data_IF_788912201186
#
_entry.id   IF_788912201186
#
_cell.length_a   1.000
_cell.length_b   1.000
_cell.length_c   1.000
_cell.angle_alpha   90.00
_cell.angle_beta   90.00
_cell.angle_gamma   90.00
#
_symmetry.space_group_name_H-M   'P 1'
#
loop_
_entity.id
_entity.type
_entity.pdbx_description
1 polymer ?
#
# COMPACT_ATOMS: atom_id res chain seq x y z
N UNK A 1 16.08 12.44 9.42
CA UNK A 1 14.84 11.92 9.76
C UNK A 1 14.79 10.91 10.73
N UNK A 2 13.79 10.37 12.02
CA UNK A 2 14.28 9.65 12.38
C UNK A 2 13.20 8.00 11.96
N UNK A 3 14.37 7.03 12.25
CA UNK A 3 14.05 5.63 11.29
C UNK A 3 12.73 4.97 12.46
N UNK A 4 11.76 5.10 12.16
CA UNK A 4 11.02 4.30 12.62
C UNK A 4 10.79 2.61 12.51
N UNK A 5 10.50 1.99 13.22
CA UNK A 5 10.33 0.10 13.04
C UNK A 5 8.86 0.22 12.18
N UNK A 6 8.96 -0.17 11.16
CA UNK A 6 7.81 -0.39 10.76
C UNK A 6 7.00 -1.50 10.87
N UNK A 7 8.01 -2.51 11.08
CA UNK A 7 7.32 -4.13 11.99
C UNK A 7 7.03 -4.09 13.16
N UNK A 8 7.66 -3.00 13.96
CA UNK A 8 7.11 -2.81 15.91
C UNK A 8 5.82 -2.24 15.27
N UNK A 9 5.78 -1.39 14.14
CA UNK A 9 4.46 -0.56 14.41
C UNK A 9 3.33 -1.74 14.19
N UNK A 10 3.25 -2.56 13.08
CA UNK A 10 2.24 -3.22 12.53
C UNK A 10 1.82 -4.37 13.39
N UNK A 11 2.93 -4.83 14.69
CA UNK A 11 2.59 -5.37 16.00
C UNK A 11 1.99 -4.49 16.99
N UNK A 12 2.30 -3.18 16.93
CA UNK A 12 1.86 -2.07 18.21
C UNK A 12 0.65 -2.02 18.33
N UNK A 13 -0.17 -1.52 19.47
CA UNK A 13 -1.04 -1.02 20.23
C UNK A 13 -0.88 0.95 20.08
N UNK A 14 -1.92 0.63 18.91
CA UNK A 14 -1.66 2.04 18.14
C UNK A 14 -2.87 3.46 19.04
N UNK A 15 -3.54 2.23 19.68
CA UNK A 15 -4.12 3.25 20.84
C UNK A 15 -3.17 3.78 21.93
N UNK A 16 -1.96 3.57 22.14
CA UNK A 16 -1.08 4.14 22.96
C UNK A 16 -0.17 5.34 21.95
N UNK A 17 -0.11 5.31 21.16
CA UNK A 17 0.61 6.32 20.13
C UNK A 17 0.23 7.59 20.34
N UNK A 18 -1.80 7.35 20.04
CA UNK A 18 -2.64 8.31 20.21
C UNK A 18 -2.40 9.55 21.03
N UNK A 19 -1.61 8.61 22.77
CA UNK A 19 -1.72 9.67 23.58
C UNK A 19 -0.36 10.36 23.42
N UNK A 20 0.49 10.45 22.36
CA UNK A 20 1.36 11.32 21.85
C UNK A 20 1.42 11.67 20.87
N UNK A 21 0.54 12.85 20.39
CA UNK A 21 0.09 13.62 18.99
C UNK A 21 1.63 13.93 17.91
N UNK A 22 2.46 14.41 19.25
CA UNK A 22 3.63 14.62 18.38
C UNK A 22 4.43 13.76 17.25
N UNK A 23 4.93 12.62 17.86
CA UNK A 23 4.91 11.42 17.81
C UNK A 23 4.25 10.76 16.38
N UNK A 24 3.22 10.68 16.57
CA UNK A 24 2.35 10.43 15.15
C UNK A 24 2.18 11.08 14.25
N UNK A 25 2.09 12.55 14.41
CA UNK A 25 2.79 13.58 13.47
C UNK A 25 3.79 13.14 12.65
N UNK A 26 4.65 13.07 12.93
CA UNK A 26 6.30 12.45 12.54
C UNK A 26 6.31 11.57 11.94
N UNK A 27 5.17 10.37 12.66
CA UNK A 27 5.04 8.96 12.13
C UNK A 27 4.77 9.42 10.71
N UNK A 28 3.19 10.06 10.28
CA UNK A 28 2.69 9.96 9.06
C UNK A 28 3.63 10.75 7.89
N UNK A 29 4.49 11.48 8.76
CA UNK A 29 5.48 12.75 7.73
C UNK A 29 6.61 11.48 7.29
N UNK A 30 6.94 10.93 8.41
CA UNK A 30 7.44 9.69 7.58
C UNK A 30 7.55 8.93 6.78
N UNK A 31 6.01 8.39 6.61
CA UNK A 31 5.00 7.77 5.69
C UNK A 31 5.35 8.25 4.62
N UNK A 32 4.31 9.01 4.39
CA UNK A 32 4.04 9.73 3.30
C UNK A 32 5.14 10.61 2.26
N UNK A 33 6.33 9.89 3.02
CA UNK A 33 7.79 10.49 1.97
C UNK A 33 8.08 9.50 1.21
N UNK A 34 7.17 8.84 -0.11
CA UNK A 34 7.53 7.97 -0.61
C UNK A 34 8.72 8.06 -1.51
N UNK A 35 9.15 8.59 -1.97
CA UNK A 35 10.06 9.21 -2.81
C UNK A 35 12.06 8.92 -1.88
N UNK A 36 11.72 8.95 -0.64
CA UNK A 36 13.07 8.51 -0.22
C UNK A 36 12.32 7.39 0.91
N UNK A 37 11.77 6.23 0.35
CA UNK A 37 11.66 5.02 0.95
C UNK A 37 12.05 3.89 0.07
N UNK A 38 12.66 3.07 0.73
CA UNK A 38 12.93 1.77 0.15
C UNK A 38 11.84 1.10 -0.47
N UNK A 39 11.61 0.00 -1.51
CA UNK A 39 10.44 -0.88 -1.88
C UNK A 39 10.11 -1.58 -0.71
N UNK A 40 11.40 -2.33 0.25
CA UNK A 40 11.41 -2.90 1.40
C UNK A 40 10.69 -2.02 2.38
N UNK A 41 11.09 -0.58 2.78
CA UNK A 41 9.97 0.65 3.85
C UNK A 41 8.57 0.23 3.08
N UNK A 42 8.53 0.34 1.38
CA UNK A 42 7.31 0.73 0.95
C UNK A 42 6.17 -0.08 0.98
N UNK A 43 6.79 -2.08 1.49
CA UNK A 43 6.04 -3.10 1.96
C UNK A 43 6.07 -3.44 3.14
N UNK A 44 6.44 -2.70 3.92
CA UNK A 44 5.99 -2.63 5.28
C UNK A 44 5.12 -1.67 5.62
N UNK A 45 5.07 -0.25 5.09
CA UNK A 45 3.85 0.51 4.79
C UNK A 45 2.46 -0.49 4.35
N UNK A 46 2.66 -0.84 3.33
CA UNK A 46 1.67 -1.26 2.87
C UNK A 46 0.55 -2.55 3.74
N UNK A 47 1.64 -3.51 4.78
CA UNK A 47 1.19 -3.97 5.72
C UNK A 47 0.49 -3.43 6.92
N UNK A 48 0.77 -2.08 7.23
CA UNK A 48 0.23 -1.24 7.88
C UNK A 48 -1.59 -1.17 7.95
N UNK A 49 -1.99 -1.17 6.73
CA UNK A 49 -3.15 -1.33 6.63
C UNK A 49 -4.22 -2.34 7.41
N UNK A 50 -2.79 -3.97 7.06
CA UNK A 50 -4.14 -4.67 8.10
C UNK A 50 -3.56 -5.03 9.36
N UNK A 51 -2.73 -3.97 9.74
CA UNK A 51 -2.46 -3.55 11.65
C UNK A 51 -3.78 -4.51 12.63
N UNK A 52 -3.44 -5.11 13.33
CA UNK A 52 -4.46 -5.94 14.45
C UNK A 52 -5.47 -4.97 15.11
N UNK A 53 -4.66 -3.82 15.60
CA UNK A 53 -5.17 -2.71 16.35
C UNK A 53 -6.34 -2.26 14.95
N UNK A 54 -6.68 -2.32 14.57
CA UNK A 54 -7.50 -1.46 13.23
C UNK A 54 -7.98 -0.19 13.59
N UNK A 55 -7.09 0.57 14.36
CA UNK A 55 -7.03 2.05 14.52
C UNK A 55 -6.17 2.38 13.51
N UNK A 56 -6.32 3.70 12.71
CA UNK A 56 -6.05 4.51 11.49
C UNK A 56 -6.02 3.76 10.30
N UNK A 57 -6.87 2.51 9.86
CA UNK A 57 -7.37 2.08 8.70
C UNK A 57 -7.50 2.41 7.95
N UNK A 58 -8.30 4.14 8.09
CA UNK A 58 -8.80 5.09 6.93
C UNK A 58 -7.63 5.63 6.46
N UNK A 59 -6.77 6.16 7.48
CA UNK A 59 -6.05 6.99 6.79
C UNK A 59 -4.60 6.08 5.91
N UNK A 60 -4.39 4.96 6.74
CA UNK A 60 -3.97 3.80 5.53
C UNK A 60 -4.65 3.53 4.53
N UNK A 61 -5.63 3.44 4.70
CA UNK A 61 -6.45 3.32 3.19
C UNK A 61 -5.72 4.12 2.29
N UNK A 62 -5.97 5.72 2.92
CA UNK A 62 -5.29 7.24 1.94
C UNK A 62 -4.09 6.70 1.95
N UNK A 63 -3.31 6.37 2.93
CA UNK A 63 -1.76 6.58 2.16
C UNK A 63 -1.35 5.51 0.88
N UNK A 64 -2.03 4.34 0.71
CA UNK A 64 -1.72 3.09 0.22
C UNK A 64 -2.15 3.86 -1.41
N UNK A 65 -3.47 4.02 -1.31
CA UNK A 65 -3.85 5.20 -2.66
C UNK A 65 -3.40 6.35 -3.04
N UNK A 66 -2.33 6.91 -1.94
CA UNK A 66 -1.80 8.13 -2.95
C UNK A 66 -0.34 7.58 -2.72
N UNK A 67 0.21 6.24 -2.48
CA UNK A 67 1.51 6.00 -2.95
C UNK A 67 0.93 5.05 -3.85
N UNK A 68 0.28 4.66 -4.43
CA UNK A 68 -0.34 3.88 -6.18
C UNK A 68 -0.47 5.19 -6.75
N UNK A 69 -1.14 6.57 -6.56
CA UNK A 69 -1.16 7.20 -7.73
C UNK A 69 0.10 8.17 -7.89
N UNK A 70 1.13 8.06 -6.92
CA UNK A 70 2.40 8.71 -6.91
C UNK A 70 3.43 7.81 -7.92
N UNK A 71 3.62 6.51 -7.38
CA UNK A 71 4.20 5.63 -8.46
C UNK A 71 3.69 4.12 -8.33
N UNK A 72 2.77 3.64 -9.29
CA UNK A 72 2.62 2.48 -9.97
C UNK A 72 3.28 1.18 -9.72
N UNK A 73 4.85 1.90 -10.49
CA UNK A 73 5.93 0.58 -10.46
C UNK A 73 6.00 0.49 -9.03
N UNK A 74 6.62 1.56 -8.17
CA UNK A 74 6.83 1.71 -6.55
C UNK A 74 6.45 0.69 -5.65
N UNK A 75 4.96 0.95 -6.21
CA UNK A 75 3.11 0.16 -4.85
C UNK A 75 3.60 -1.25 -5.89
N UNK A 76 4.01 -1.72 -7.62
CA UNK A 76 3.62 -3.21 -7.57
C UNK A 76 4.62 -3.90 -7.08
N UNK A 77 5.92 -2.97 -7.07
CA UNK A 77 7.31 -3.67 -6.47
C UNK A 77 7.08 -3.88 -4.98
N UNK A 78 6.57 -2.81 -3.96
CA UNK A 78 6.64 -3.29 -2.77
C UNK A 78 5.36 -4.27 -2.32
N UNK A 79 4.27 -4.41 -3.46
CA UNK A 79 2.89 -5.30 -3.06
C UNK A 79 4.07 -6.72 -3.50
N UNK A 80 4.73 -6.90 -4.44
CA UNK A 80 4.95 -7.89 -4.74
C UNK A 80 5.84 -8.91 -3.41
N UNK A 81 6.37 -8.14 -2.44
CA UNK A 81 7.43 -8.42 -1.48
C UNK A 81 6.13 -8.54 -0.20
N UNK A 82 4.90 -8.68 -1.09
CA UNK A 82 3.73 -8.82 0.21
C UNK A 82 2.46 -8.98 -0.07
N UNK A 83 2.91 -10.09 -1.02
CA UNK A 83 1.08 -10.69 -1.86
C UNK A 83 0.28 -10.92 -1.18
N UNK A 84 0.80 -11.80 0.26
CA UNK A 84 -0.54 -11.82 1.10
C UNK A 84 -1.86 -10.88 1.11
N UNK A 85 -0.95 -9.85 1.46
CA UNK A 85 -1.76 -8.44 1.48
C UNK A 85 -2.79 -8.07 0.44
N UNK A 86 -2.25 -8.15 -0.79
CA UNK A 86 -3.41 -7.97 -2.19
C UNK A 86 -4.49 -7.89 -1.83
N UNK A 87 -5.10 -9.02 -1.49
CA UNK A 87 -6.59 -9.41 -1.66
C UNK A 87 -6.89 -7.98 -0.60
N UNK A 88 -6.82 -7.88 1.02
CA UNK A 88 -6.67 -6.53 1.85
C UNK A 88 -6.68 -5.33 1.27
N UNK A 89 -5.58 -5.28 0.03
CA UNK A 89 -5.41 -3.68 -0.35
C UNK A 89 -6.48 -3.44 -1.75
N UNK A 90 -6.69 -4.86 -2.43
CA UNK A 90 -7.50 -4.64 -3.78
C UNK A 90 -9.07 -4.00 -2.98
N UNK A 91 -9.69 -4.09 -1.95
CA UNK A 91 -10.60 -3.25 -1.29
C UNK A 91 -10.58 -1.99 -1.36
N UNK A 92 -9.21 -1.58 -0.88
CA UNK A 92 -9.20 -0.15 -0.55
C UNK A 92 -9.34 0.50 -1.96
N UNK A 93 -8.82 0.13 -3.24
CA UNK A 93 -8.62 0.69 -4.80
C UNK A 93 -10.56 0.56 -5.05
N UNK A 94 -11.04 -0.37 -4.58
CA UNK A 94 -12.75 -0.65 -4.79
C UNK A 94 -13.40 0.30 -4.37
N UNK A 95 -13.08 0.42 -3.02
CA UNK A 95 -14.12 1.75 -2.20
C UNK A 95 -13.70 3.13 -2.59
N UNK A 96 -12.72 2.88 -2.80
CA UNK A 96 -11.91 4.47 -2.97
C UNK A 96 -11.59 4.71 -4.74
N UNK A 97 -12.63 3.70 -5.74
CA UNK A 97 -12.38 3.67 -7.03
C UNK A 97 -11.48 4.75 -7.52
N UNK A 98 -10.11 3.78 -7.02
CA UNK A 98 -8.68 4.96 -7.56
C UNK A 98 -8.90 4.37 -9.53
N UNK A 99 -8.84 3.62 -9.61
CA UNK A 99 -9.70 3.47 -11.04
C UNK A 99 -10.96 2.88 -11.63
N UNK A 100 -11.11 3.21 -12.59
CA UNK A 100 -12.51 2.25 -13.26
C UNK A 100 -12.17 1.61 -14.04
N UNK A 101 -10.84 1.01 -14.85
CA UNK A 101 -10.67 0.16 -15.51
C UNK A 101 -9.56 -0.62 -15.54
N UNK A 102 -9.30 -2.11 -14.62
CA UNK A 102 -8.04 -2.58 -13.92
C UNK A 102 -7.64 -3.11 -15.59
N UNK A 103 -8.04 -2.92 -16.61
CA UNK A 103 -7.12 -3.77 -17.79
C UNK A 103 -6.34 -2.80 -17.98
N UNK A 104 -7.20 -1.71 -18.15
CA UNK A 104 -6.48 -0.33 -19.14
C UNK A 104 -5.41 -0.03 -17.86
N UNK A 105 -5.38 0.09 -16.31
CA UNK A 105 -4.36 0.26 -15.02
C UNK A 105 -3.58 -0.66 -15.58
N UNK A 106 -3.94 -2.06 -15.65
CA UNK A 106 -2.55 -2.78 -16.40
C UNK A 106 -1.81 -2.51 -17.20
N UNK A 107 -2.33 -2.49 -18.20
CA UNK A 107 -2.08 -2.70 -19.77
C UNK A 107 -0.65 -1.16 -19.27
N UNK A 108 -0.85 -0.04 -19.20
CA UNK A 108 -0.01 0.98 -18.32
C UNK A 108 0.70 0.77 -17.55
N UNK A 109 0.61 0.01 -16.29
CA UNK A 109 2.11 -0.54 -15.22
C UNK A 109 2.86 -1.51 -16.04
N UNK A 110 2.24 -2.47 -17.42
CA UNK A 110 3.01 -3.08 -18.03
C UNK A 110 4.37 -2.61 -18.93
N UNK A 111 3.22 -1.34 -19.26
CA UNK A 111 3.66 -0.60 -20.61
C UNK A 111 5.21 0.06 -20.23
N UNK A 112 5.09 -0.10 -18.76
CA UNK A 112 6.53 1.25 -18.05
C UNK A 112 7.80 0.20 -18.27
N UNK A 113 8.04 -0.98 -18.43
CA UNK A 113 8.70 -1.68 -18.76
C UNK A 113 9.74 -2.04 -17.60
N UNK A 114 9.46 -1.73 -16.05
CA UNK A 114 10.65 -1.85 -15.13
C UNK A 114 10.18 -2.82 -14.06
N UNK A 115 9.45 -3.85 -14.69
CA UNK A 115 8.72 -4.88 -13.56
C UNK A 115 9.75 -5.99 -14.36
N UNK A 116 9.90 -7.15 -13.23
CA UNK A 116 10.70 -8.61 -13.83
C UNK A 116 9.49 -9.20 -13.53
N UNK A 117 9.44 -10.22 -14.42
CA UNK A 117 8.24 -11.52 -14.12
C UNK A 117 7.67 -11.60 -13.05
N UNK A 118 8.36 -11.91 -11.48
CA UNK A 118 7.32 -12.08 -10.62
C UNK A 118 6.57 -10.31 -10.05
N UNK A 119 6.93 -9.42 -10.11
CA UNK A 119 6.15 -8.40 -9.92
C UNK A 119 5.04 -8.04 -11.47
N UNK A 120 5.13 -8.66 -12.47
CA UNK A 120 4.51 -8.23 -13.21
C UNK A 120 3.19 -9.94 -13.28
N UNK A 121 3.60 -10.66 -12.54
CA UNK A 121 2.37 -11.86 -11.92
C UNK A 121 1.64 -11.11 -11.13
N UNK A 122 2.61 -10.60 -9.69
CA UNK A 122 1.82 -9.87 -8.93
C UNK A 122 0.78 -8.61 -9.47
N UNK A 123 0.95 -8.02 -10.55
CA UNK A 123 0.40 -6.94 -10.97
C UNK A 123 -0.83 -7.60 -11.72
N UNK A 124 -0.77 -8.53 -12.41
CA UNK A 124 -1.58 -9.65 -13.18
C UNK A 124 -2.91 -10.08 -11.92
N UNK A 125 -2.31 -10.57 -11.05
CA UNK A 125 -2.90 -11.08 -10.07
C UNK A 125 -3.98 -9.82 -9.27
N UNK A 126 -3.08 -9.36 -8.91
CA UNK A 126 -4.09 -7.92 -8.21
C UNK A 126 -4.82 -7.16 -9.20
N UNK A 127 -5.26 -6.76 -10.50
CA UNK A 127 -5.97 -6.39 -11.22
C UNK A 127 -7.06 -7.54 -11.49
N UNK A 128 -6.28 -8.43 -11.86
CA UNK A 128 -7.64 -9.74 -11.57
C UNK A 128 -8.47 -9.96 -10.58
N UNK A 129 -8.24 -9.45 -9.46
CA UNK A 129 -8.90 -9.80 -7.81
C UNK A 129 -9.72 -8.49 -8.17
N UNK A 130 -9.12 -7.33 -8.02
CA UNK A 130 -9.93 -5.95 -8.63
C UNK A 130 -11.16 -6.35 -9.15
N UNK A 131 -11.07 -6.75 -10.80
CA UNK A 131 -11.78 -6.78 -11.63
C UNK A 131 -13.33 -8.54 -10.78
N UNK A 132 -12.58 -9.02 -10.63
CA UNK A 132 -13.69 -10.30 -9.63
C UNK A 132 -14.37 -9.72 -8.74
N UNK A 133 -13.90 -8.65 -7.98
CA UNK A 133 -14.60 -8.20 -6.74
C UNK A 133 -15.56 -6.80 -7.52
N UNK A 134 -15.15 -5.66 -8.24
CA UNK A 134 -16.33 -4.89 -8.64
C UNK A 134 -16.71 -5.92 -9.85
N UNK A 135 -16.89 -6.45 -10.16
CA UNK A 135 -17.97 -7.55 -11.11
C UNK A 135 -18.94 -8.28 -10.48
N UNK A 136 -19.30 -8.00 -9.15
CA UNK A 136 -20.14 -8.51 -8.02
C UNK A 136 -21.05 -7.80 -7.80
#
# INVERSE_FOLDING_TARGET
MKKFDLDELYWGDWKELLENSNKLEELFVYIEDYDSRSIEELSQILKLYSNPSGVFTIEFADIVAELYKSDKIKFMKALNLVQDEAINLVYIFRNLQIFSDGDEELKEVLSKGNLSQNEIDTASIFYQMYKNICSS
#
